data_IF_842222695567
#
_entry.id   IF_842222695567
#
_cell.length_a   1.000
_cell.length_b   1.000
_cell.length_c   1.000
_cell.angle_alpha   90.00
_cell.angle_beta   90.00
_cell.angle_gamma   90.00
#
_symmetry.space_group_name_H-M   'P 1'
#
loop_
_entity.id
_entity.type
_entity.pdbx_description
1 polymer ?
#
# COMPACT_ATOMS: atom_id res chain seq x y z
N UNK A 1 -35.20 -10.98 1.22
CA UNK A 1 -34.53 -10.14 1.84
C UNK A 1 -32.74 -9.59 2.19
N UNK A 2 -32.12 -11.05 2.54
CA UNK A 2 -30.57 -10.45 2.17
C UNK A 2 -29.93 -10.49 0.88
N UNK A 3 -31.06 -11.51 -0.12
CA UNK A 3 -30.62 -11.72 -1.39
C UNK A 3 -30.48 -10.31 -2.41
N UNK A 4 -31.41 -9.31 -1.75
CA UNK A 4 -31.55 -7.70 -2.65
C UNK A 4 -30.06 -6.86 -2.36
N UNK A 5 -29.71 -7.31 -1.13
CA UNK A 5 -28.46 -6.33 -0.76
C UNK A 5 -27.26 -7.00 -1.14
N UNK A 6 -26.86 -8.30 -1.40
CA UNK A 6 -26.17 -9.08 -2.31
C UNK A 6 -25.94 -8.89 -3.50
N UNK A 7 -27.47 -8.96 -4.32
CA UNK A 7 -27.51 -8.29 -5.62
C UNK A 7 -27.32 -7.13 -6.08
N UNK A 8 -27.99 -6.37 -5.30
CA UNK A 8 -27.45 -4.41 -5.40
C UNK A 8 -26.30 -4.66 -5.06
N UNK A 9 -25.18 -5.29 -4.56
CA UNK A 9 -24.14 -5.06 -4.54
C UNK A 9 -23.23 -5.76 -5.32
N UNK A 10 -23.17 -6.48 -5.78
CA UNK A 10 -22.89 -7.31 -7.41
C UNK A 10 -23.28 -6.62 -8.40
N UNK A 11 -24.74 -6.15 -8.21
CA UNK A 11 -24.69 -4.94 -9.75
C UNK A 11 -24.31 -3.64 -9.38
N UNK A 12 -24.05 -3.06 -7.97
CA UNK A 12 -22.98 -1.88 -7.99
C UNK A 12 -21.67 -2.48 -8.05
N UNK A 13 -21.44 -3.19 -7.57
CA UNK A 13 -19.79 -3.46 -7.99
C UNK A 13 -19.42 -3.38 -9.54
N UNK A 14 -20.44 -4.58 -10.11
CA UNK A 14 -20.30 -4.56 -11.68
C UNK A 14 -20.24 -3.62 -12.66
N UNK A 15 -20.66 -2.17 -11.73
CA UNK A 15 -20.75 -0.67 -12.61
C UNK A 15 -19.75 0.66 -11.83
N UNK A 16 -19.46 -0.47 -10.60
CA UNK A 16 -18.08 0.84 -10.05
C UNK A 16 -16.41 0.12 -9.76
N UNK A 17 -16.58 -1.42 -10.57
CA UNK A 17 -15.71 -1.62 -10.27
C UNK A 17 -14.33 -1.43 -11.01
N UNK A 18 -14.14 -0.44 -12.02
CA UNK A 18 -12.85 -0.19 -12.64
C UNK A 18 -12.59 1.35 -12.42
N UNK A 19 -11.72 1.37 -12.20
CA UNK A 19 -10.85 3.10 -12.43
C UNK A 19 -11.36 3.62 -13.63
N UNK A 20 -11.56 2.96 -14.57
CA UNK A 20 -12.27 3.51 -16.01
C UNK A 20 -13.44 3.93 -15.88
N UNK A 21 -14.43 3.13 -14.73
CA UNK A 21 -15.74 3.49 -15.08
C UNK A 21 -16.02 4.51 -14.15
N UNK A 22 -14.94 4.53 -12.83
CA UNK A 22 -14.95 6.14 -12.12
C UNK A 22 -13.97 7.00 -12.70
N UNK A 23 -13.63 6.63 -13.61
CA UNK A 23 -13.39 8.46 -14.84
C UNK A 23 -14.27 8.91 -15.31
N UNK A 24 -15.46 8.05 -16.04
CA UNK A 24 -16.39 8.35 -16.90
C UNK A 24 -17.38 8.95 -15.94
N UNK A 25 -17.46 8.63 -14.60
CA UNK A 25 -18.36 9.87 -13.49
C UNK A 25 -18.04 10.40 -12.94
N UNK A 26 -16.59 10.83 -13.23
CA UNK A 26 -15.76 12.11 -12.76
C UNK A 26 -15.97 13.29 -13.92
N UNK A 27 -15.92 12.37 -15.03
CA UNK A 27 -16.40 13.38 -16.59
C UNK A 27 -18.19 13.87 -15.91
N UNK A 28 -18.96 12.76 -16.11
CA UNK A 28 -20.00 12.87 -15.96
C UNK A 28 -21.11 14.21 -14.97
N UNK A 29 -20.17 14.33 -13.40
CA UNK A 29 -19.96 14.88 -12.27
C UNK A 29 -19.41 16.03 -13.01
N UNK A 30 -18.18 16.44 -13.78
CA UNK A 30 -17.88 17.52 -14.46
C UNK A 30 -19.06 18.42 -15.17
N UNK A 31 -19.47 17.52 -16.21
CA UNK A 31 -20.60 18.05 -17.18
C UNK A 31 -22.30 18.53 -16.37
N UNK A 32 -22.76 17.86 -15.49
CA UNK A 32 -23.59 18.17 -14.52
C UNK A 32 -23.30 19.25 -13.56
N UNK A 33 -22.02 20.01 -13.46
CA UNK A 33 -21.61 20.76 -11.92
C UNK A 33 -21.96 21.81 -13.50
N UNK A 34 -20.98 21.71 -14.81
CA UNK A 34 -21.13 23.16 -15.62
C UNK A 34 -22.44 23.49 -16.16
N UNK A 35 -23.36 23.03 -15.60
CA UNK A 35 -24.97 23.41 -16.30
C UNK A 35 -25.42 24.33 -15.15
N UNK A 36 -25.10 24.13 -13.60
CA UNK A 36 -25.63 24.34 -12.39
C UNK A 36 -25.40 26.25 -12.45
N UNK A 37 -26.11 26.89 -11.32
CA UNK A 37 -25.78 28.41 -11.18
C UNK A 37 -24.47 28.51 -10.30
N UNK A 38 -23.93 27.89 -9.45
CA UNK A 38 -22.47 27.67 -9.50
C UNK A 38 -20.97 27.37 -10.34
N UNK A 39 -21.93 26.62 -11.40
CA UNK A 39 -20.76 26.05 -12.39
C UNK A 39 -20.91 27.67 -13.35
N UNK A 40 -21.82 27.83 -13.60
CA UNK A 40 -21.82 29.05 -14.36
C UNK A 40 -20.82 30.52 -14.08
N UNK A 41 -20.88 31.26 -12.28
CA UNK A 41 -20.27 31.45 -12.01
C UNK A 41 -18.90 31.15 -11.37
N UNK A 42 -18.13 29.75 -12.02
CA UNK A 42 -16.86 29.75 -11.89
C UNK A 42 -15.94 30.61 -12.79
N UNK A 43 -14.87 30.91 -11.69
CA UNK A 43 -13.71 31.85 -12.57
C UNK A 43 -13.28 31.02 -13.65
N UNK A 44 -12.98 29.26 -13.10
CA UNK A 44 -12.28 28.55 -14.28
C UNK A 44 -13.08 27.94 -15.22
N UNK A 45 -12.98 27.63 -16.27
CA UNK A 45 -13.36 26.96 -17.00
C UNK A 45 -14.22 25.63 -16.42
N UNK A 46 -15.59 25.82 -16.23
CA UNK A 46 -16.48 24.84 -15.54
C UNK A 46 -16.78 23.13 -16.00
N UNK A 47 -16.32 23.16 -17.61
CA UNK A 47 -15.94 21.54 -17.99
C UNK A 47 -14.83 21.06 -17.54
N UNK A 48 -13.78 22.19 -16.86
CA UNK A 48 -12.15 20.79 -17.01
C UNK A 48 -12.47 20.93 -15.53
N UNK A 49 -11.83 19.17 -15.21
CA UNK A 49 -11.97 18.89 -14.24
C UNK A 49 -10.32 19.74 -13.56
N UNK A 50 -10.69 20.05 -12.58
CA UNK A 50 -9.62 20.08 -11.46
C UNK A 50 -9.23 19.05 -10.54
N UNK A 51 -8.40 18.21 -10.31
CA UNK A 51 -8.07 17.31 -9.56
C UNK A 51 -6.47 17.08 -8.59
N UNK A 52 -6.98 17.09 -7.49
CA UNK A 52 -5.35 16.47 -7.24
C UNK A 52 -5.85 15.34 -6.53
N UNK A 53 -5.20 14.24 -7.28
CA UNK A 53 -4.53 12.54 -7.30
C UNK A 53 -3.66 12.48 -6.38
N UNK A 54 -3.48 11.66 -4.98
CA UNK A 54 -2.36 10.79 -4.55
C UNK A 54 -2.13 9.22 -4.76
N UNK A 55 -1.13 8.79 -4.50
CA UNK A 55 -0.95 7.22 -4.62
C UNK A 55 -1.85 6.80 -5.73
N UNK A 56 -3.25 5.61 -5.04
CA UNK A 56 -4.14 5.36 -6.54
C UNK A 56 -4.60 6.05 -6.81
N UNK A 57 -5.20 7.33 -6.65
CA UNK A 57 -5.43 8.70 -6.90
C UNK A 57 -4.69 9.18 -8.66
N UNK A 58 -3.74 9.37 -8.65
CA UNK A 58 -2.61 9.20 -9.73
C UNK A 58 -2.96 8.51 -10.65
N UNK A 59 -3.22 7.09 -10.88
CA UNK A 59 -3.35 6.15 -11.40
C UNK A 59 -5.00 6.71 -12.40
N UNK A 60 -5.91 6.99 -11.59
CA UNK A 60 -6.96 7.21 -11.68
C UNK A 60 -7.09 8.47 -12.42
N UNK A 61 -6.07 9.27 -12.57
CA UNK A 61 -6.23 11.22 -12.70
C UNK A 61 -5.44 10.60 -14.19
N UNK A 62 -4.23 9.88 -14.42
CA UNK A 62 -3.42 9.48 -15.65
C UNK A 62 -5.07 8.59 -16.38
N UNK A 63 -5.51 7.89 -15.98
CA UNK A 63 -6.86 7.63 -17.46
C UNK A 63 -7.57 8.19 -17.79
N UNK A 64 -8.20 9.33 -16.64
CA UNK A 64 -8.77 10.01 -16.51
C UNK A 64 -8.29 11.53 -17.94
N UNK A 65 -6.83 11.59 -17.32
CA UNK A 65 -6.33 12.40 -18.71
C UNK A 65 -6.23 11.47 -20.36
N UNK A 66 -5.91 10.42 -20.25
CA UNK A 66 -5.68 9.55 -20.91
C UNK A 66 -6.98 9.58 -22.05
N UNK A 67 -8.19 9.21 -21.62
CA UNK A 67 -9.57 9.01 -21.89
C UNK A 67 -10.39 10.31 -22.74
N UNK A 68 -10.00 11.30 -21.52
CA UNK A 68 -10.64 12.64 -21.67
C UNK A 68 -9.38 13.83 -21.73
N UNK A 69 -8.73 13.87 -22.35
CA UNK A 69 -7.58 14.52 -22.39
C UNK A 69 -8.17 16.06 -22.29
N UNK A 70 -8.75 16.59 -23.61
CA UNK A 70 -9.34 17.78 -23.71
C UNK A 70 -10.46 18.52 -22.30
N UNK A 71 -10.87 17.89 -21.56
CA UNK A 71 -11.07 17.70 -19.94
C UNK A 71 -10.72 17.95 -18.75
N UNK A 72 -9.24 18.17 -19.34
CA UNK A 72 -8.10 18.27 -17.74
C UNK A 72 -7.83 19.64 -17.91
N UNK A 73 -8.45 19.97 -16.69
CA UNK A 73 -7.88 21.32 -15.80
C UNK A 73 -6.98 21.37 -15.23
N UNK A 74 -6.55 22.28 -14.21
CA UNK A 74 -5.65 22.30 -13.23
C UNK A 74 -5.26 20.72 -12.24
N UNK A 75 -4.63 19.90 -13.03
CA UNK A 75 -4.61 18.62 -12.54
C UNK A 75 -2.80 18.47 -11.84
N UNK A 76 -3.16 18.18 -10.30
CA UNK A 76 -1.83 17.33 -10.00
C UNK A 76 -2.14 16.12 -9.30
N UNK A 77 -1.12 15.58 -9.47
CA UNK A 77 -0.60 14.24 -9.51
C UNK A 77 0.58 13.67 -8.25
N UNK A 78 0.30 13.22 -6.62
CA UNK A 78 1.38 12.60 -5.92
C UNK A 78 1.64 11.71 -5.49
N UNK A 79 2.79 10.97 -5.44
CA UNK A 79 2.62 9.83 -5.33
C UNK A 79 2.65 8.85 -6.41
N UNK A 80 3.22 9.02 -7.78
CA UNK A 80 2.50 8.31 -9.32
C UNK A 80 2.87 7.22 -8.90
N UNK A 81 1.78 6.55 -9.49
CA UNK A 81 1.52 4.73 -9.33
C UNK A 81 1.74 4.63 -11.05
N UNK A 82 3.18 4.09 -11.51
CA UNK A 82 3.27 3.40 -12.79
C UNK A 82 2.08 2.74 -13.49
N UNK A 83 1.05 3.07 -13.95
CA UNK A 83 0.26 2.01 -14.46
C UNK A 83 0.52 0.87 -15.40
N UNK A 84 1.53 0.54 -15.57
CA UNK A 84 2.16 -0.36 -16.52
C UNK A 84 2.45 -1.57 -15.45
N UNK A 85 3.06 -1.24 -14.70
CA UNK A 85 3.40 -2.53 -13.55
C UNK A 85 2.22 -2.26 -12.38
N UNK A 86 1.12 -1.25 -12.11
CA UNK A 86 0.30 -1.34 -11.66
C UNK A 86 -0.32 -2.94 -11.95
N UNK A 87 -0.88 -2.54 -13.36
CA UNK A 87 -1.91 -3.13 -14.20
C UNK A 87 -0.91 -4.84 -14.71
N UNK A 88 0.31 -4.64 -14.84
CA UNK A 88 0.77 -6.29 -14.74
C UNK A 88 0.99 -6.88 -13.45
N UNK A 89 1.47 -6.60 -12.13
CA UNK A 89 1.27 -7.45 -10.89
C UNK A 89 0.98 -6.52 -9.69
N UNK A 90 0.21 -5.57 -10.09
CA UNK A 90 0.79 -4.68 -8.68
C UNK A 90 1.91 -5.01 -8.04
N UNK A 91 2.95 -5.55 -8.63
CA UNK A 91 4.29 -4.78 -8.40
C UNK A 91 4.95 -3.33 -8.35
N UNK A 92 4.88 -2.85 -7.62
CA UNK A 92 5.74 -1.36 -7.23
C UNK A 92 7.21 -2.18 -7.49
N UNK A 93 7.43 -1.75 -8.81
CA UNK A 93 8.81 -2.41 -9.29
C UNK A 93 10.01 -1.55 -8.79
N UNK A 94 9.41 -0.68 -8.06
CA UNK A 94 10.61 0.22 -6.82
C UNK A 94 10.31 -0.09 -5.52
N UNK A 95 9.92 -0.94 -4.99
CA UNK A 95 10.26 -1.26 -3.46
C UNK A 95 11.71 -0.94 -2.72
N UNK A 96 12.79 -0.81 -3.88
CA UNK A 96 14.30 -1.03 -3.60
C UNK A 96 14.62 0.40 -3.00
N UNK A 97 13.64 1.72 -2.69
CA UNK A 97 13.84 2.35 -1.49
C UNK A 97 13.17 2.72 -0.24
N UNK A 98 12.68 1.69 0.21
CA UNK A 98 11.89 0.74 1.36
C UNK A 98 12.97 0.52 2.11
N UNK A 99 13.46 -0.34 2.17
CA UNK A 99 14.61 -0.74 2.78
C UNK A 99 15.78 0.67 3.21
N UNK A 100 15.79 1.54 2.17
CA UNK A 100 16.62 2.76 2.79
C UNK A 100 15.74 4.15 3.79
N UNK A 101 14.41 3.78 3.65
CA UNK A 101 13.85 4.33 4.60
C UNK A 101 13.58 3.91 5.75
N UNK A 102 13.74 2.59 6.35
CA UNK A 102 13.95 1.86 7.49
C UNK A 102 15.28 1.85 7.57
N UNK A 103 16.00 2.12 7.21
CA UNK A 103 17.72 2.16 7.36
C UNK A 103 17.54 3.65 8.00
N UNK A 104 17.00 4.81 7.58
CA UNK A 104 17.03 5.72 7.96
C UNK A 104 16.40 5.96 9.47
N UNK A 105 15.49 5.11 10.03
CA UNK A 105 15.45 4.69 11.31
C UNK A 105 16.51 4.62 12.27
N UNK A 106 17.55 3.79 12.10
CA UNK A 106 19.00 3.52 12.77
C UNK A 106 19.60 4.94 12.57
N UNK A 107 19.54 5.75 11.58
CA UNK A 107 20.14 6.97 11.22
C UNK A 107 19.60 7.77 12.43
N UNK A 108 18.14 8.00 12.17
CA UNK A 108 17.71 9.30 13.11
C UNK A 108 17.53 8.98 14.63
N UNK A 109 17.38 7.19 15.04
CA UNK A 109 17.32 7.16 16.41
C UNK A 109 18.97 7.70 17.22
N UNK A 110 19.80 7.47 16.03
CA UNK A 110 21.32 7.76 16.63
C UNK A 110 21.59 9.15 17.17
N UNK A 111 20.69 10.08 15.88
CA UNK A 111 20.96 11.60 16.27
C UNK A 111 19.67 11.99 17.34
N UNK A 112 18.88 11.10 17.41
CA UNK A 112 17.76 12.12 18.41
C UNK A 112 18.54 11.36 19.70
N UNK A 113 19.14 10.46 20.02
CA UNK A 113 19.81 10.76 20.74
C UNK A 113 19.25 9.35 22.17
N UNK A 114 19.64 9.02 23.40
CA UNK A 114 18.93 8.36 24.52
C UNK A 114 18.14 8.91 25.32
N UNK A 115 17.92 10.08 24.85
CA UNK A 115 16.63 10.53 25.44
C UNK A 115 15.10 10.65 24.79
N UNK A 116 15.60 10.60 23.69
CA UNK A 116 14.45 10.88 22.87
C UNK A 116 14.11 9.43 21.62
N UNK A 117 15.20 8.09 21.91
CA UNK A 117 14.87 7.06 21.22
C UNK A 117 15.20 5.84 21.97
N UNK A 118 14.18 4.95 22.75
CA UNK A 118 14.20 3.85 23.19
C UNK A 118 15.27 2.45 22.78
N UNK A 119 14.89 2.78 21.72
CA UNK A 119 15.64 1.91 20.99
C UNK A 119 17.34 2.52 20.64
N UNK A 120 18.08 3.68 21.38
CA UNK A 120 19.17 3.90 21.03
C UNK A 120 20.04 3.03 21.34
N UNK A 121 21.65 2.20 21.10
CA UNK A 121 22.46 2.01 21.74
C UNK A 121 24.27 2.65 20.95
N UNK A 122 24.90 1.96 21.36
CA UNK A 122 26.25 2.59 20.94
C UNK A 122 26.68 3.43 20.67
N UNK A 123 27.31 3.76 19.72
CA UNK A 123 27.72 4.99 19.05
C UNK A 123 27.51 5.61 17.62
N UNK A 124 27.13 4.81 16.82
CA UNK A 124 26.74 4.82 15.55
C UNK A 124 25.15 4.57 15.04
N UNK A 125 25.21 4.76 13.90
CA UNK A 125 23.30 4.31 13.38
C UNK A 125 23.94 2.62 13.14
N UNK A 126 25.44 2.48 12.53
CA UNK A 126 25.30 0.85 12.77
C UNK A 126 25.05 0.15 13.82
N UNK A 127 25.42 0.51 14.94
CA UNK A 127 25.11 -0.14 16.58
C UNK A 127 23.85 -0.42 16.69
N UNK A 128 22.99 0.64 16.21
CA UNK A 128 21.29 0.24 16.08
C UNK A 128 20.90 -0.84 15.23
N UNK A 129 21.29 -0.29 13.39
CA UNK A 129 21.27 -1.75 13.08
C UNK A 129 21.57 -3.05 13.38
N UNK A 130 22.72 -3.34 14.34
CA UNK A 130 23.04 -4.44 14.40
C UNK A 130 22.40 -5.09 15.62
N UNK A 131 22.11 -4.24 16.78
CA UNK A 131 20.80 -4.59 17.86
C UNK A 131 19.45 -4.84 16.93
N UNK A 132 19.02 -4.00 15.99
CA UNK A 132 17.75 -4.67 15.62
C UNK A 132 17.99 -6.18 14.55
N UNK A 133 19.38 -6.33 13.95
CA UNK A 133 19.26 -7.18 13.32
C UNK A 133 19.99 -8.82 13.84
N UNK A 134 20.14 -8.50 14.87
CA UNK A 134 20.40 -9.53 16.00
C UNK A 134 19.07 -10.23 16.54
N UNK A 135 17.80 -9.13 16.73
CA UNK A 135 16.08 -9.63 17.35
C UNK A 135 15.88 -9.89 15.57
N UNK A 136 15.71 -9.68 14.80
CA UNK A 136 15.18 -9.62 13.49
C UNK A 136 15.88 -11.35 13.00
N UNK A 137 17.01 -11.84 13.20
CA UNK A 137 17.20 -13.11 12.74
C UNK A 137 17.27 -14.41 13.92
N UNK A 138 16.24 -13.75 15.24
CA UNK A 138 15.96 -14.81 15.75
C UNK A 138 14.43 -14.74 15.56
N UNK A 139 13.79 -14.41 14.62
CA UNK A 139 12.71 -14.70 14.05
C UNK A 139 12.43 -15.47 13.12
N UNK A 140 13.53 -16.01 13.17
CA UNK A 140 13.27 -17.48 12.04
C UNK A 140 12.05 -18.67 11.77
N UNK A 141 10.97 -17.89 11.54
CA UNK A 141 9.82 -19.13 11.22
C UNK A 141 10.03 -19.94 10.59
N UNK A 142 10.40 -20.53 9.19
CA UNK A 142 10.67 -21.57 8.83
C UNK A 142 11.73 -22.40 9.49
N UNK A 143 12.88 -21.79 10.52
CA UNK A 143 13.72 -22.39 11.17
C UNK A 143 12.44 -23.10 12.85
N UNK A 144 11.51 -22.37 12.95
CA UNK A 144 11.30 -22.92 14.36
C UNK A 144 10.30 -23.63 13.78
N UNK A 145 9.60 -23.79 12.61
CA UNK A 145 8.67 -24.97 12.06
C UNK A 145 9.36 -26.22 11.90
N UNK A 146 10.89 -25.88 11.25
CA UNK A 146 11.68 -27.49 10.92
C UNK A 146 11.76 -28.11 11.95
N UNK A 147 12.25 -27.22 13.24
CA UNK A 147 12.95 -28.27 14.48
C UNK A 147 11.71 -28.21 15.10
N UNK A 148 10.76 -27.93 14.91
CA UNK A 148 9.32 -28.53 15.45
C UNK A 148 8.42 -27.51 16.78
N UNK A 149 9.44 -26.31 17.13
CA UNK A 149 9.33 -25.19 18.28
C UNK A 149 7.88 -25.53 18.55
N UNK A 150 7.51 -25.44 20.05
CA UNK A 150 5.96 -25.23 20.46
C UNK A 150 5.65 -23.80 20.51
N UNK A 151 6.46 -22.68 19.74
CA UNK A 151 5.93 -21.41 19.56
C UNK A 151 6.18 -20.79 18.25
N UNK A 152 6.44 -22.14 17.18
CA UNK A 152 6.74 -20.96 16.12
C UNK A 152 5.39 -20.71 15.60
N UNK A 153 4.66 -20.61 15.79
CA UNK A 153 3.03 -19.91 15.33
C UNK A 153 3.46 -18.45 16.16
N UNK A 154 4.30 -18.47 17.16
CA UNK A 154 4.36 -16.64 17.70
C UNK A 154 5.41 -16.09 17.22
N UNK A 155 6.37 -17.00 16.61
CA UNK A 155 7.63 -16.76 15.73
C UNK A 155 7.47 -16.02 14.45
N UNK A 156 5.99 -17.15 13.65
CA UNK A 156 5.65 -16.07 12.24
C UNK A 156 5.07 -15.11 12.51
N UNK A 157 3.76 -15.29 13.86
CA UNK A 157 3.24 -14.50 13.53
C UNK A 157 4.19 -12.68 13.99
N UNK A 158 5.33 -12.63 14.98
CA UNK A 158 5.76 -11.72 15.57
C UNK A 158 6.84 -11.14 14.23
N UNK A 159 7.43 -12.07 13.40
CA UNK A 159 7.99 -11.72 12.39
C UNK A 159 7.33 -10.70 11.34
N UNK A 160 5.43 -11.75 10.78
CA UNK A 160 4.65 -10.46 10.22
C UNK A 160 4.71 -9.22 10.49
N UNK A 161 4.24 -9.42 12.01
CA UNK A 161 3.90 -8.06 12.88
C UNK A 161 5.27 -6.91 12.51
N UNK A 162 6.41 -7.53 13.21
CA UNK A 162 7.58 -6.70 12.73
C UNK A 162 7.35 -6.06 11.49
N UNK A 163 7.39 -6.66 9.83
CA UNK A 163 7.64 -6.43 8.87
C UNK A 163 6.76 -5.20 8.18
N UNK A 164 5.22 -5.35 9.31
CA UNK A 164 3.97 -4.40 9.07
C UNK A 164 4.36 -3.43 9.75
N UNK A 165 4.87 -3.33 10.73
CA UNK A 165 5.47 -1.93 11.57
C UNK A 165 6.64 -1.26 10.79
N UNK A 166 7.50 -1.73 10.55
CA UNK A 166 8.45 -1.44 9.51
C UNK A 166 8.19 -0.73 8.34
N UNK A 167 7.25 -1.39 7.69
CA UNK A 167 6.44 -0.50 6.54
C UNK A 167 5.29 0.44 6.84
N UNK A 168 4.85 0.24 8.05
CA UNK A 168 4.22 1.68 8.12
C UNK A 168 5.20 2.43 8.84
N UNK A 169 6.28 2.32 9.56
CA UNK A 169 7.26 3.27 9.61
C UNK A 169 7.81 3.87 8.61
N UNK A 170 8.44 3.16 7.92
CA UNK A 170 8.65 3.28 6.49
C UNK A 170 7.49 4.82 5.80
N UNK A 171 6.44 4.09 5.62
CA UNK A 171 5.20 5.24 5.31
C UNK A 171 4.76 6.18 6.06
N UNK A 172 5.02 6.40 7.15
CA UNK A 172 4.87 7.80 7.86
C UNK A 172 6.46 8.25 8.90
N UNK A 173 7.77 8.23 8.11
CA UNK A 173 8.78 8.25 9.44
C UNK A 173 8.50 9.07 10.53
N UNK A 174 8.06 10.51 10.57
CA UNK A 174 7.73 11.39 11.63
C UNK A 174 6.96 11.58 12.76
N UNK A 175 5.95 10.25 12.40
CA UNK A 175 5.00 9.82 13.64
C UNK A 175 5.32 8.23 13.98
N UNK A 176 6.08 7.64 13.28
CA UNK A 176 5.81 6.06 13.57
C UNK A 176 7.51 5.71 13.77
N UNK A 177 8.47 6.74 13.92
CA UNK A 177 9.56 6.00 14.22
C UNK A 177 10.17 5.99 15.90
N UNK A 178 9.43 6.95 16.42
CA UNK A 178 9.36 6.89 18.29
C UNK A 178 8.38 5.56 18.19
N UNK A 179 7.18 5.38 17.88
CA UNK A 179 6.89 4.13 18.04
C UNK A 179 7.12 2.71 18.06
N UNK A 180 8.03 3.00 16.18
CA UNK A 180 8.70 1.62 16.21
C UNK A 180 10.34 1.32 17.37
N UNK A 181 10.89 2.27 17.89
CA UNK A 181 11.51 2.11 19.10
C UNK A 181 11.14 1.24 19.75
N UNK A 182 9.86 1.79 20.36
CA UNK A 182 9.15 0.90 22.14
C UNK A 182 9.10 0.24 21.60
N UNK A 183 8.52 -0.42 20.41
CA UNK A 183 7.68 -2.11 19.53
C UNK A 183 9.48 -2.82 19.63
N UNK A 184 10.46 -2.45 19.06
CA UNK A 184 11.47 -3.15 18.67
C UNK A 184 12.38 -3.50 19.91
N UNK A 185 12.14 -2.35 21.26
CA UNK A 185 12.81 -2.69 22.67
C UNK A 185 11.75 -3.77 23.48
N UNK A 186 10.05 -3.62 23.27
CA UNK A 186 9.69 -4.81 23.57
C UNK A 186 9.63 -6.04 22.63
N UNK A 187 9.80 -6.00 21.84
CA UNK A 187 10.53 -7.23 20.82
C UNK A 187 11.46 -8.06 21.09
N UNK A 188 12.36 -7.36 22.02
CA UNK A 188 13.68 -7.89 22.59
C UNK A 188 13.44 -8.38 24.08
N UNK A 189 12.50 -8.04 24.92
CA UNK A 189 12.82 -8.60 26.08
C UNK A 189 11.27 -9.59 25.91
N UNK A 190 10.41 -9.54 25.28
CA UNK A 190 9.54 -10.52 24.49
C UNK A 190 10.34 -11.80 24.09
N UNK A 191 11.35 -11.61 23.28
CA UNK A 191 12.70 -12.58 22.97
C UNK A 191 13.40 -13.20 24.01
N UNK A 192 13.64 -12.27 24.67
CA UNK A 192 14.24 -12.78 25.91
C UNK A 192 13.62 -13.48 27.12
N UNK A 193 12.13 -13.52 27.43
CA UNK A 193 11.37 -13.83 28.65
C UNK A 193 10.46 -15.20 27.86
N UNK A 194 10.67 -15.39 26.69
CA UNK A 194 9.49 -16.19 25.57
C UNK A 194 8.33 -15.82 26.50
N UNK A 195 8.01 -14.53 25.78
CA UNK A 195 6.54 -13.55 25.80
C UNK A 195 6.10 -13.28 24.58
N UNK A 196 6.74 -13.61 23.25
CA UNK A 196 6.16 -13.48 21.73
C UNK A 196 4.73 -13.52 21.94
N UNK A 197 3.64 -14.44 22.17
CA UNK A 197 2.76 -14.63 22.03
C UNK A 197 1.89 -12.83 22.61
N UNK A 198 2.73 -12.56 24.30
CA UNK A 198 2.09 -11.33 24.50
C UNK A 198 2.06 -10.11 23.83
N UNK A 199 3.87 -10.04 23.15
CA UNK A 199 4.26 -8.82 22.17
C UNK A 199 3.13 -9.06 21.06
N UNK A 200 3.10 -10.14 20.10
CA UNK A 200 1.90 -10.48 19.16
C UNK A 200 0.77 -9.42 19.61
N UNK A 201 0.26 -10.09 20.30
CA UNK A 201 -1.09 -9.29 21.09
C UNK A 201 -1.29 -7.67 21.35
N UNK A 202 0.09 -6.99 21.34
CA UNK A 202 0.51 -5.71 22.18
C UNK A 202 0.48 -5.20 20.57
N UNK A 203 1.38 -5.90 19.73
CA UNK A 203 1.77 -5.14 18.11
C UNK A 203 0.82 -5.27 17.34
N UNK A 204 -0.18 -6.02 17.70
CA UNK A 204 -1.28 -6.16 16.60
C UNK A 204 -2.31 -5.09 17.35
N UNK A 205 -2.43 -4.30 18.05
CA UNK A 205 -2.85 -3.27 18.87
C UNK A 205 -2.69 -2.18 18.53
N UNK A 206 -1.33 -2.09 17.68
CA UNK A 206 -0.96 -0.66 17.16
C UNK A 206 -0.98 -1.14 15.73
N UNK A 207 -0.48 -2.13 15.05
CA UNK A 207 -0.33 -2.07 13.35
C UNK A 207 -1.85 -2.64 13.02
N UNK A 208 -2.51 -3.26 13.36
CA UNK A 208 -4.07 -3.83 13.34
C UNK A 208 -4.17 -5.10 12.78
N UNK A 209 -4.72 -6.03 12.02
CA UNK A 209 -4.91 -7.00 11.75
C UNK A 209 -4.17 -6.89 10.21
N UNK A 210 -2.84 -7.95 10.30
CA UNK A 210 -2.36 -7.74 8.66
C UNK A 210 -2.95 -9.05 7.53
N UNK A 211 -3.54 -9.66 7.84
CA UNK A 211 -4.14 -10.22 7.36
C UNK A 211 -5.20 -9.56 6.38
N UNK A 212 -5.87 -10.41 5.38
CA UNK A 212 -7.20 -9.77 3.97
C UNK A 212 -8.55 -8.85 5.16
N UNK A 213 -8.60 -10.01 6.30
CA UNK A 213 -10.10 -9.14 7.23
C UNK A 213 -9.53 -7.84 7.72
N UNK A 214 -8.16 -7.45 7.78
CA UNK A 214 -7.83 -6.06 8.53
C UNK A 214 -7.57 -5.18 7.77
N UNK A 215 -8.12 -5.21 6.22
CA UNK A 215 -8.43 -4.28 5.04
C UNK A 215 -9.88 -3.00 5.84
N UNK A 216 -9.51 -2.05 6.35
CA UNK A 216 -10.37 -1.00 6.14
C UNK A 216 -11.22 -0.96 4.82
N UNK A 217 -12.69 -0.85 4.72
CA UNK A 217 -13.53 -1.15 3.97
C UNK A 217 -13.23 -2.04 3.01
N UNK A 218 -12.82 -3.18 3.16
CA UNK A 218 -12.03 -4.22 2.41
C UNK A 218 -13.47 -4.78 0.99
N UNK A 219 -14.40 -4.41 0.89
CA UNK A 219 -15.24 -4.74 0.09
C UNK A 219 -15.02 -3.56 -1.33
N UNK A 220 -14.81 -2.32 -0.65
CA UNK A 220 -14.64 -1.38 -1.58
C UNK A 220 -13.16 -1.04 -2.12
N UNK A 221 -11.56 -1.50 -1.27
CA UNK A 221 -10.57 -1.78 -1.73
C UNK A 221 -10.52 -2.66 -2.85
N UNK A 222 -11.32 -3.98 -2.50
CA UNK A 222 -10.81 -4.93 -3.32
C UNK A 222 -11.65 -4.96 -3.96
N UNK A 223 -12.85 -4.49 -4.14
CA UNK A 223 -13.74 -4.23 -5.20
C UNK A 223 -12.97 -3.38 -6.58
N UNK A 224 -12.22 -2.27 -6.03
CA UNK A 224 -11.42 -1.53 -7.31
C UNK A 224 -10.46 -2.34 -7.61
N UNK A 225 -10.09 -2.76 -6.76
CA UNK A 225 -8.47 -3.32 -7.22
C UNK A 225 -8.78 -4.66 -7.69
N UNK A 226 -9.11 -5.65 -7.30
CA UNK A 226 -9.37 -6.77 -8.07
C UNK A 226 -9.86 -6.76 -9.51
N UNK A 227 -10.66 -5.56 -9.72
CA UNK A 227 -11.53 -5.32 -10.91
C UNK A 227 -10.40 -4.56 -12.28
N UNK A 228 -10.01 -3.83 -11.53
CA UNK A 228 -8.90 -2.87 -12.41
C UNK A 228 -7.88 -3.99 -12.79
N UNK A 229 -7.49 -5.03 -11.93
CA UNK A 229 -6.56 -6.29 -12.30
C UNK A 229 -7.15 -7.27 -13.32
N UNK A 230 -8.54 -6.59 -13.66
CA UNK A 230 -9.14 -7.61 -15.00
C UNK A 230 -9.71 -9.11 -14.47
N UNK A 231 -9.81 -9.18 -12.97
CA UNK A 231 -9.80 -10.72 -12.17
C UNK A 231 -8.74 -11.82 -12.44
N UNK A 232 -7.55 -11.02 -13.01
CA UNK A 232 -6.73 -12.16 -13.17
C UNK A 232 -5.96 -12.98 -11.77
N UNK A 233 -6.30 -12.60 -10.43
CA UNK A 233 -5.93 -13.17 -9.83
C UNK A 233 -7.30 -14.50 -9.17
N UNK A 234 -8.04 -14.42 -9.82
CA UNK A 234 -9.34 -15.33 -9.55
C UNK A 234 -9.26 -16.35 -9.32
N UNK A 235 -9.57 -17.43 -8.04
CA UNK A 235 -9.31 -18.96 -8.10
C UNK A 235 -7.86 -19.49 -8.22
N UNK A 236 -7.16 -18.12 -7.74
CA UNK A 236 -5.51 -18.77 -7.75
C UNK A 236 -5.37 -19.22 -6.45
N UNK A 237 -4.45 -19.87 -6.52
CA UNK A 237 -3.86 -20.86 -5.04
C UNK A 237 -3.09 -19.97 -4.44
N UNK A 238 -2.35 -20.62 -3.26
CA UNK A 238 -0.90 -19.66 -2.68
C UNK A 238 0.16 -20.18 -3.34
N UNK A 239 0.08 -21.59 -4.00
CA UNK A 239 1.30 -21.58 -5.13
C UNK A 239 1.31 -20.75 -6.24
N UNK A 240 0.21 -20.04 -6.59
CA UNK A 240 0.26 -19.57 -7.84
C UNK A 240 0.78 -17.79 -7.50
N UNK A 241 0.80 -17.52 -6.17
CA UNK A 241 1.62 -16.25 -5.74
C UNK A 241 2.79 -16.45 -5.01
N UNK A 242 3.35 -17.49 -4.92
CA UNK A 242 4.56 -17.77 -4.86
C UNK A 242 6.13 -16.88 -5.73
N UNK A 243 5.72 -17.38 -6.65
CA UNK A 243 7.21 -16.72 -7.92
C UNK A 243 6.68 -15.25 -7.40
N UNK A 244 5.94 -14.07 -7.43
CA UNK A 244 5.57 -13.20 -7.16
C UNK A 244 6.08 -12.80 -5.28
N UNK A 245 5.98 -13.68 -4.28
CA UNK A 245 6.48 -13.34 -2.98
C UNK A 245 7.58 -13.77 -3.43
N UNK A 246 8.37 -14.47 -4.31
CA UNK A 246 9.84 -14.38 -3.91
C UNK A 246 10.19 -13.56 -4.80
N UNK A 247 9.83 -12.81 -5.67
CA UNK A 247 10.26 -11.25 -6.38
C UNK A 247 9.86 -10.55 -5.52
N UNK A 248 9.01 -10.39 -4.41
CA UNK A 248 8.77 -9.21 -3.34
C UNK A 248 9.95 -9.44 -2.29
N UNK A 249 9.93 -10.28 -1.94
CA UNK A 249 10.98 -10.57 -0.60
C UNK A 249 12.40 -10.64 -1.46
N UNK A 250 12.65 -10.62 -2.53
CA UNK A 250 14.46 -10.31 -3.19
C UNK A 250 14.57 -8.73 -3.48
N UNK A 251 13.17 -7.71 -3.52
CA UNK A 251 13.33 -6.19 -3.13
C UNK A 251 13.25 -5.40 -2.17
N UNK A 252 12.69 -6.63 -0.82
CA UNK A 252 13.04 -5.89 0.33
C UNK A 252 12.35 -6.46 1.70
N UNK A 253 12.77 -6.47 2.50
CA UNK A 253 12.52 -7.28 4.05
C UNK A 253 11.66 -7.32 4.70
N UNK A 254 10.67 -6.32 3.80
CA UNK A 254 9.08 -6.43 4.35
C UNK A 254 8.56 -6.74 3.00
N UNK A 255 8.90 -6.87 1.93
CA UNK A 255 8.27 -6.60 0.31
C UNK A 255 7.38 -7.29 0.36
N UNK A 256 7.19 -9.25 0.83
CA UNK A 256 5.81 -10.00 0.85
C UNK A 256 4.83 -9.39 2.11
N UNK A 257 5.18 -8.46 2.93
CA UNK A 257 3.62 -7.62 3.05
C UNK A 257 2.88 -7.12 2.22
N UNK A 258 3.43 -6.87 1.21
CA UNK A 258 2.19 -6.36 0.18
C UNK A 258 1.39 -7.32 -0.85
N UNK A 259 2.09 -8.89 -0.82
CA UNK A 259 0.97 -9.68 -0.99
C UNK A 259 -0.15 -9.90 -0.49
N UNK A 260 -0.92 -9.15 0.83
CA UNK A 260 -2.31 -8.92 1.09
C UNK A 260 -3.14 -8.41 0.11
N UNK A 261 -2.68 -7.60 -0.37
CA UNK A 261 -3.46 -6.70 -1.25
C UNK A 261 -3.69 -7.66 -2.68
N UNK A 262 -3.02 -8.51 -2.85
CA UNK A 262 -3.47 -9.72 -4.10
C UNK A 262 -4.15 -10.92 -3.58
N UNK A 263 -3.87 -11.23 -2.47
CA UNK A 263 -4.26 -12.32 -1.59
C UNK A 263 -6.03 -12.20 -1.52
N UNK A 264 -6.77 -11.13 -1.49
CA UNK A 264 -8.17 -11.01 -0.98
C UNK A 264 -8.78 -11.17 -2.64
N UNK A 265 -7.65 -11.00 -3.77
CA UNK A 265 -8.39 -10.77 -5.24
C UNK A 265 -8.92 -12.70 -5.31
N UNK A 266 -7.98 -13.36 -4.78
CA UNK A 266 -8.28 -15.10 -5.17
C UNK A 266 -9.54 -15.31 -4.90
N UNK A 267 -10.65 -14.81 -4.21
CA UNK A 267 -11.78 -15.00 -4.03
C UNK A 267 -13.01 -13.61 -4.15
N UNK A 268 -11.93 -13.13 -5.62
CA UNK A 268 -13.44 -12.11 -5.62
C UNK A 268 -13.68 -12.39 -7.72
N UNK A 269 -14.92 -12.27 -7.56
CA UNK A 269 -15.38 -13.31 -8.79
C UNK A 269 -15.89 -12.41 -9.55
N UNK A 270 -16.24 -11.29 -9.29
CA UNK A 270 -16.93 -10.06 -9.75
C UNK A 270 -15.49 -9.14 -10.77
N UNK A 271 -16.14 -8.99 -12.26
CA UNK A 271 -15.61 -8.90 -13.29
C UNK A 271 -16.16 -7.54 -13.64
N UNK A 272 -15.41 -6.27 -13.64
CA UNK A 272 -15.75 -5.26 -14.32
C UNK A 272 -16.60 -5.47 -15.78
N UNK A 273 -16.79 -4.62 -16.09
CA UNK A 273 -17.28 -4.43 -17.82
C UNK A 273 -16.23 -3.81 -18.43
N UNK A 274 -14.87 -3.16 -17.64
CA UNK A 274 -14.56 -1.87 -18.75
C UNK A 274 -13.09 -1.51 -17.81
N UNK A 275 -12.31 -1.54 -18.37
CA UNK A 275 -11.07 -1.51 -17.86
C UNK A 275 -10.06 -1.11 -18.61
N UNK A 276 -9.63 0.32 -18.12
CA UNK A 276 -8.60 1.04 -19.27
C UNK A 276 -7.08 0.21 -18.95
N UNK A 277 -6.67 0.13 -20.07
CA UNK A 277 -5.75 -0.86 -20.31
C UNK A 277 -4.36 0.00 -20.96
N UNK A 278 -4.55 0.81 -21.16
CA UNK A 278 -3.93 2.44 -22.23
C UNK A 278 -4.37 2.82 -23.44
N UNK A 279 -3.31 3.30 -24.26
CA UNK A 279 -2.21 4.04 -23.92
C UNK A 279 -2.47 5.09 -22.98
N UNK A 280 -1.51 4.96 -21.51
CA UNK A 280 -1.34 6.37 -20.93
C UNK A 280 -0.54 7.68 -21.61
N UNK A 281 -1.04 8.18 -22.49
CA UNK A 281 -0.68 8.78 -23.11
C UNK A 281 -1.92 9.89 -23.89
N UNK A 282 -1.45 11.30 -24.70
CA UNK A 282 -2.05 12.31 -24.59
C UNK A 282 -1.64 13.92 -24.91
N UNK A 283 -2.12 14.74 -25.34
CA UNK A 283 -1.92 15.55 -25.06
C UNK A 283 -3.24 16.72 -24.64
N UNK A 284 -3.14 16.52 -23.52
CA UNK A 284 -3.99 17.22 -22.29
C UNK A 284 -4.31 18.63 -22.79
N UNK A 285 -5.49 19.42 -22.22
CA UNK A 285 -5.80 20.66 -22.47
C UNK A 285 -5.09 21.83 -21.66
N UNK A 286 -4.94 21.32 -20.67
CA UNK A 286 -3.45 21.72 -20.10
C UNK A 286 -2.51 21.62 -19.00
N UNK A 287 -1.35 21.56 -19.02
CA UNK A 287 -0.58 20.51 -18.46
C UNK A 287 -0.75 20.26 -16.54
N UNK A 288 -0.32 18.46 -16.87
CA UNK A 288 -0.21 17.89 -15.44
C UNK A 288 0.80 18.10 -14.55
N UNK A 289 0.76 18.21 -13.07
CA UNK A 289 2.03 19.12 -12.70
C UNK A 289 2.17 17.05 -11.62
N UNK A 290 3.38 16.21 -11.87
CA UNK A 290 3.47 15.04 -11.74
C UNK A 290 3.98 15.63 -10.10
N UNK A 291 4.02 15.06 -8.83
CA UNK A 291 5.18 14.96 -7.68
C UNK A 291 5.60 13.81 -7.34
N UNK A 292 6.71 13.49 -7.65
CA UNK A 292 7.09 12.29 -6.45
C UNK A 292 8.92 12.48 -5.79
N UNK A 293 8.32 11.69 -4.57
CA UNK A 293 9.28 11.82 -3.59
C UNK A 293 10.49 10.77 -3.95
N UNK A 294 11.89 11.51 -3.30
CA UNK A 294 13.12 10.53 -3.84
C UNK A 294 12.89 9.42 -3.17
N UNK A 295 12.37 9.02 -2.02
CA UNK A 295 12.60 7.80 -1.04
C UNK A 295 11.06 7.90 -0.50
N UNK A 296 10.37 7.46 -1.42
CA UNK A 296 8.92 6.85 -1.40
C UNK A 296 8.87 5.56 -1.18
N UNK A 297 8.15 5.07 -0.49
CA UNK A 297 8.32 3.45 0.02
C UNK A 297 7.49 2.79 -0.90
N UNK A 298 6.53 3.40 -1.88
CA UNK A 298 5.46 2.70 -2.25
C UNK A 298 5.39 3.12 -3.62
N UNK A 299 5.00 4.65 -4.52
CA UNK A 299 5.51 5.01 -5.24
C UNK A 299 7.11 5.91 -5.72
N UNK A 300 7.83 5.20 -5.36
CA UNK A 300 9.03 5.88 -5.83
C UNK A 300 9.53 6.09 -7.09
N UNK A 301 10.25 7.23 -7.23
CA UNK A 301 10.47 8.00 -8.44
C UNK A 301 12.09 7.47 -8.96
N UNK A 302 12.02 6.55 -9.83
CA UNK A 302 13.04 6.09 -10.35
C UNK A 302 13.46 6.95 -11.69
N UNK A 303 14.88 7.32 -11.83
CA UNK A 303 15.11 8.69 -12.92
C UNK A 303 16.04 7.65 -13.41
#
# INVERSE_FOLDING_TARGET
>A
MPDDFYDSFIRFGINLGSESTTARDMLSIVDAYAVTEDGRRASKPRNLLNFYGISYGTFLGQTFASMFPERVGNMVLDGVVDPESYLASLTYNNLNHLDGVIAGFFIHCHQAGPSECSYYTGSSARDIYERFHQSYARLDAEKAKEENWANATDVESALLLLKVGLLAAAYEPAMQFGMLSDVLVGLESAISHHKLSTWNKDTLAIYGDPSVDGFDNAPFALGVLCSDQGNKWYNKTLEDFRPLLAELESQSIVGDVWIKTLLGCSGWSIKATEIFTGPFTGNTATPILFVGNTYDPVTPFDK
#
